data_IF_299467559465
#
_entry.id   IF_299467559465
#
_cell.length_a   1.000
_cell.length_b   1.000
_cell.length_c   1.000
_cell.angle_alpha   90.00
_cell.angle_beta   90.00
_cell.angle_gamma   90.00
#
_symmetry.space_group_name_H-M   'P 1'
#
loop_
_entity.id
_entity.type
_entity.pdbx_description
1 polymer ?
#
# COMPACT_ATOMS: atom_id res chain seq x y z
N UNK A 1 21.95 3.65 7.98
CA UNK A 1 20.59 3.42 7.10
C UNK A 1 19.95 3.30 8.24
N UNK A 2 18.34 3.73 7.99
CA UNK A 2 17.55 3.98 9.27
C UNK A 2 17.07 2.46 9.73
N UNK A 3 17.24 1.63 10.49
CA UNK A 3 16.51 0.82 10.66
C UNK A 3 15.17 0.64 11.06
N UNK A 4 14.54 0.90 10.15
CA UNK A 4 12.92 0.33 10.45
C UNK A 4 12.53 -1.18 11.07
N UNK A 5 11.68 -0.79 12.32
CA UNK A 5 11.20 -1.88 12.38
C UNK A 5 10.22 -2.69 11.84
N UNK A 6 9.95 -4.01 12.06
CA UNK A 6 9.10 -4.65 11.22
C UNK A 6 7.51 -3.85 11.96
N UNK A 7 7.49 -3.73 12.96
CA UNK A 7 6.42 -2.96 13.27
C UNK A 7 5.91 -1.73 12.78
N UNK A 8 6.78 -0.86 12.37
CA UNK A 8 6.49 0.16 11.70
C UNK A 8 6.43 0.28 10.36
N UNK A 9 6.96 -0.95 9.76
CA UNK A 9 6.81 -1.67 8.15
C UNK A 9 5.18 -1.74 7.96
N UNK A 10 5.08 -2.27 8.97
CA UNK A 10 3.39 -2.89 8.92
C UNK A 10 2.40 -1.79 9.73
N UNK A 11 2.14 -0.99 10.09
CA UNK A 11 1.81 0.20 10.92
C UNK A 11 1.52 1.23 9.37
N UNK A 12 2.58 1.14 8.63
CA UNK A 12 2.99 2.06 7.51
C UNK A 12 2.00 1.78 6.70
N UNK A 13 2.31 0.34 6.46
CA UNK A 13 1.81 -0.46 5.42
C UNK A 13 -0.28 -0.75 5.36
N UNK A 14 -0.59 -0.75 6.56
CA UNK A 14 -1.64 -0.94 6.97
C UNK A 14 -2.50 0.34 7.12
N UNK A 15 -1.99 1.28 7.47
CA UNK A 15 -2.05 3.43 7.31
C UNK A 15 -2.41 3.02 5.89
N UNK A 16 -1.94 3.09 4.97
CA UNK A 16 -2.10 3.08 3.67
C UNK A 16 -3.05 2.26 2.78
N UNK A 17 -2.98 0.78 3.40
CA UNK A 17 -4.10 -0.10 3.03
C UNK A 17 -5.45 0.77 2.90
N UNK A 18 -5.42 0.80 3.83
CA UNK A 18 -7.29 1.10 4.96
C UNK A 18 -7.37 2.47 3.92
N UNK A 19 -6.85 3.56 4.03
CA UNK A 19 -6.62 5.18 3.21
C UNK A 19 -6.82 4.37 1.40
N UNK A 20 -5.94 3.83 0.84
CA UNK A 20 -6.79 3.82 -0.31
C UNK A 20 -7.84 2.83 -0.37
N UNK A 21 -7.94 1.79 0.00
CA UNK A 21 -9.51 1.15 0.10
C UNK A 21 -10.22 1.58 0.85
N UNK A 22 -10.55 2.52 1.48
CA UNK A 22 -12.00 3.72 1.62
C UNK A 22 -11.90 4.71 0.66
N UNK A 23 -11.25 4.92 0.15
CA UNK A 23 -10.42 6.16 -0.83
C UNK A 23 -11.66 6.14 -2.11
N UNK A 24 -12.05 6.63 -3.18
CA UNK A 24 -12.34 6.79 -4.48
C UNK A 24 -11.44 6.49 -5.25
N UNK A 25 -10.60 5.19 -5.57
CA UNK A 25 -9.99 4.64 -6.54
C UNK A 25 -10.64 3.35 -7.25
N UNK A 26 -10.53 3.24 -8.41
CA UNK A 26 -11.07 2.55 -9.05
C UNK A 26 -10.49 1.31 -9.22
N UNK A 27 -9.47 1.59 -9.52
CA UNK A 27 -8.25 0.53 -10.55
C UNK A 27 -6.65 0.76 -9.81
N UNK A 28 -6.14 -0.33 -10.24
CA UNK A 28 -4.57 -0.07 -9.77
C UNK A 28 -3.62 1.11 -10.33
N UNK A 29 -4.33 1.31 -11.64
CA UNK A 29 -2.80 1.90 -12.31
C UNK A 29 -3.20 3.44 -11.44
N UNK A 30 -4.61 4.15 -11.15
CA UNK A 30 -4.59 5.07 -10.50
C UNK A 30 -4.19 5.10 -8.61
N UNK A 31 -4.55 4.01 -8.23
CA UNK A 31 -3.73 3.90 -7.08
C UNK A 31 -2.28 3.66 -6.59
N UNK A 32 -1.49 3.02 -7.87
CA UNK A 32 -0.12 3.13 -8.18
C UNK A 32 0.20 4.38 -8.05
N UNK A 33 -0.35 5.41 -9.10
CA UNK A 33 0.20 7.15 -9.00
C UNK A 33 0.32 7.79 -7.79
N UNK A 34 -1.28 7.29 -6.91
CA UNK A 34 -1.59 8.25 -6.21
C UNK A 34 -0.50 7.67 -4.52
N UNK A 35 -0.28 6.44 -4.84
CA UNK A 35 0.83 6.03 -3.79
C UNK A 35 2.55 6.40 -4.08
N UNK A 36 3.12 6.48 -4.81
CA UNK A 36 3.78 7.21 -5.74
C UNK A 36 4.43 9.10 -5.58
N UNK A 37 3.03 9.35 -6.00
CA UNK A 37 2.70 10.78 -5.17
C UNK A 37 2.82 11.45 -4.20
N UNK A 38 2.14 10.86 -3.66
CA UNK A 38 1.95 10.92 -2.07
C UNK A 38 2.75 10.31 -1.05
N UNK A 39 2.88 9.43 -0.61
CA UNK A 39 3.89 8.68 0.36
C UNK A 39 5.48 8.35 -0.23
N UNK A 40 5.78 8.44 -1.35
CA UNK A 40 7.36 8.08 -1.91
C UNK A 40 7.77 9.49 -1.37
N UNK A 41 7.56 10.49 -1.43
CA UNK A 41 8.41 11.94 -0.80
C UNK A 41 8.42 11.95 0.38
N UNK A 42 7.42 11.09 0.95
CA UNK A 42 6.83 11.18 2.53
C UNK A 42 8.55 10.36 3.64
N UNK A 43 9.13 11.12 4.09
CA UNK A 43 10.07 10.65 4.77
C UNK A 43 9.90 10.22 5.74
N UNK A 44 9.06 10.28 6.53
CA UNK A 44 8.18 10.00 7.75
C UNK A 44 7.39 8.78 7.30
N UNK A 45 7.03 8.07 6.62
CA UNK A 45 6.70 6.88 5.90
C UNK A 45 7.95 5.73 5.88
N UNK A 46 7.71 4.60 5.97
CA UNK A 46 8.67 3.60 5.57
C UNK A 46 8.85 3.06 4.39
N UNK A 47 10.14 2.87 3.60
CA UNK A 47 10.00 2.68 2.27
C UNK A 47 10.00 1.26 2.16
N UNK A 48 9.78 0.33 3.17
CA UNK A 48 9.73 -1.13 3.25
C UNK A 48 8.00 -1.39 3.74
N UNK A 49 7.55 0.19 4.33
CA UNK A 49 5.81 -0.32 4.49
C UNK A 49 5.31 0.05 2.88
N UNK A 50 5.87 1.24 2.23
CA UNK A 50 5.08 1.78 1.09
C UNK A 50 5.68 0.31 0.01
N UNK A 51 6.48 -0.02 -0.15
CA UNK A 51 6.69 -1.28 -1.27
C UNK A 51 6.03 -2.48 -1.01
N UNK A 52 5.51 -2.75 0.59
CA UNK A 52 4.62 -4.16 1.13
C UNK A 52 3.25 -3.59 0.22
N UNK A 53 2.78 -2.50 0.83
CA UNK A 53 0.97 -2.15 0.28
C UNK A 53 1.37 -2.13 -0.83
N UNK A 54 2.35 -1.79 -1.52
CA UNK A 54 1.64 -1.83 -3.23
C UNK A 54 1.69 -3.29 -3.70
N UNK A 55 2.45 -4.10 -2.90
CA UNK A 55 1.83 -5.76 -3.35
C UNK A 55 0.83 -6.14 -2.98
N UNK A 56 0.39 -5.19 -1.79
CA UNK A 56 -1.23 -5.66 -1.23
C UNK A 56 -2.00 -4.84 -2.16
N UNK A 57 -2.06 -4.10 -2.30
CA UNK A 57 -3.29 -3.08 -3.31
C UNK A 57 -2.82 -3.77 -4.56
N UNK A 58 -1.87 -4.09 -5.19
CA UNK A 58 -2.13 -4.67 -6.26
C UNK A 58 -2.63 -6.09 -6.60
N UNK A 59 -2.62 -6.89 -5.87
CA UNK A 59 -3.48 -8.40 -5.05
C UNK A 59 -4.70 -7.76 -5.16
N UNK A 60 -5.43 -6.55 -4.20
CA UNK A 60 -6.65 -6.25 -4.22
C UNK A 60 -7.50 -5.54 -5.20
N UNK A 61 -6.68 -4.94 -6.40
CA UNK A 61 -7.27 -5.19 -7.21
C UNK A 61 -7.40 -5.40 -8.62
N UNK A 62 -6.02 -6.44 -9.13
CA UNK A 62 -6.29 -7.24 -9.87
C UNK A 62 -6.48 -8.10 -9.58
N UNK A 63 -7.35 -8.88 -8.25
CA UNK A 63 -7.97 -9.70 -8.51
C UNK A 63 -7.12 -11.57 -7.45
N UNK A 64 -6.06 -10.94 -7.86
CA UNK A 64 -4.41 -12.18 -7.99
C UNK A 64 -5.09 -13.28 -5.88
N UNK A 65 -6.29 -12.92 -5.48
CA UNK A 65 -6.70 -13.43 -4.33
C UNK A 65 -6.99 -14.91 -5.06
N UNK A 66 -6.36 -15.98 -5.04
CA UNK A 66 -6.85 -17.47 -4.99
C UNK A 66 -7.42 -17.34 -3.36
N UNK A 67 -8.61 -16.72 -2.95
CA UNK A 67 -9.29 -17.53 -1.88
C UNK A 67 -10.52 -16.24 -1.90
N UNK A 68 -11.87 -16.95 -2.49
CA UNK A 68 -12.85 -16.39 -1.50
C UNK A 68 -14.11 -15.63 -2.56
N UNK A 69 -14.67 -16.12 -3.41
CA UNK A 69 -15.66 -15.68 -4.06
C UNK A 69 -16.29 -16.93 -4.56
N UNK A 70 -17.25 -17.31 -3.63
CA UNK A 70 -18.82 -18.26 -4.00
C UNK A 70 -20.03 -17.27 -3.80
#
# INVERSE_FOLDING_TARGET
>A
MSNETYEQQMKDSDMIFTQITTGDFDNWKDVKRAIVVLYVPDMTISRSGISHVLKRLERYYTGDNTNGKR
#
